data_IF_223250457514
#
_entry.id   IF_223250457514
#
_cell.length_a   1.000
_cell.length_b   1.000
_cell.length_c   1.000
_cell.angle_alpha   90.00
_cell.angle_beta   90.00
_cell.angle_gamma   90.00
#
_symmetry.space_group_name_H-M   'P 1'
#
loop_
_entity.id
_entity.type
_entity.pdbx_description
1 polymer ?
#
# COMPACT_ATOMS: atom_id res chain seq x y z
N UNK A 1 -9.37 -22.79 39.02
CA UNK A 1 -8.00 -23.37 38.63
C UNK A 1 -7.13 -22.11 37.56
N UNK A 2 -8.15 -20.96 37.36
CA UNK A 2 -6.79 -20.36 36.40
C UNK A 2 -6.54 -19.42 37.23
N UNK A 3 -6.70 -19.39 38.18
CA UNK A 3 -6.23 -17.94 39.63
C UNK A 3 -4.71 -17.63 39.27
N UNK A 4 -4.09 -19.18 39.69
CA UNK A 4 -2.35 -19.12 39.69
C UNK A 4 -2.01 -18.12 38.16
N UNK A 5 -2.41 -18.73 37.00
CA UNK A 5 -2.07 -18.03 35.97
C UNK A 5 -2.42 -16.62 35.47
N UNK A 6 -3.51 -16.04 36.19
CA UNK A 6 -3.51 -14.88 35.91
C UNK A 6 -3.00 -13.93 36.77
N UNK A 7 -2.51 -14.20 38.18
CA UNK A 7 -1.61 -13.57 38.89
C UNK A 7 -0.79 -13.41 38.37
N UNK A 8 0.50 -13.69 37.41
CA UNK A 8 1.23 -14.06 36.89
C UNK A 8 1.48 -13.58 35.55
N UNK A 9 0.24 -12.83 34.57
CA UNK A 9 -0.46 -11.98 33.93
C UNK A 9 -0.18 -10.46 34.29
N UNK A 10 0.61 -9.56 33.72
CA UNK A 10 0.43 -7.95 33.55
C UNK A 10 -1.24 -7.82 34.00
N UNK A 11 -1.16 -6.38 35.07
CA UNK A 11 -2.18 -6.42 35.26
C UNK A 11 -3.24 -5.66 33.79
N UNK A 12 -2.58 -5.34 33.15
CA UNK A 12 -2.97 -4.82 31.67
C UNK A 12 -4.33 -6.24 30.63
N UNK A 13 -2.68 -7.00 30.81
CA UNK A 13 -3.73 -8.08 29.75
C UNK A 13 -4.61 -9.02 31.09
N UNK A 14 -4.50 -8.58 32.38
CA UNK A 14 -5.71 -9.34 32.70
C UNK A 14 -7.07 -8.70 32.49
N UNK A 15 -7.13 -7.66 32.58
CA UNK A 15 -8.04 -6.80 32.24
C UNK A 15 -8.89 -6.56 31.25
N UNK A 16 -8.21 -7.08 30.37
CA UNK A 16 -8.76 -7.32 28.43
C UNK A 16 -8.95 -8.44 28.20
N UNK A 17 -8.95 -9.82 28.93
CA UNK A 17 -9.34 -10.77 29.17
C UNK A 17 -10.41 -11.50 30.06
N UNK A 18 -10.44 -10.42 31.37
CA UNK A 18 -11.16 -11.06 31.98
C UNK A 18 -12.80 -11.78 32.13
N UNK A 19 -13.10 -10.92 31.06
CA UNK A 19 -14.47 -11.41 30.15
C UNK A 19 -14.56 -12.63 29.46
N UNK A 20 -13.51 -13.13 28.88
CA UNK A 20 -13.56 -14.03 28.11
C UNK A 20 -12.96 -15.50 29.46
N UNK A 21 -12.61 -15.33 30.42
CA UNK A 21 -11.84 -16.55 31.36
C UNK A 21 -13.59 -17.19 31.71
N UNK A 22 -14.15 -15.95 31.98
CA UNK A 22 -16.06 -16.30 32.73
C UNK A 22 -16.55 -17.42 31.51
N UNK A 23 -15.88 -17.28 29.86
CA UNK A 23 -16.75 -18.33 29.11
C UNK A 23 -15.76 -19.32 28.02
N UNK A 24 -14.67 -18.99 29.15
CA UNK A 24 -13.71 -20.54 28.91
C UNK A 24 -14.17 -22.05 29.18
N UNK A 25 -14.27 -23.14 28.29
CA UNK A 25 -14.66 -24.28 28.59
C UNK A 25 -13.74 -24.95 29.48
N UNK A 26 -14.43 -25.93 30.05
CA UNK A 26 -13.53 -26.54 31.49
C UNK A 26 -12.52 -27.86 30.64
N UNK A 27 -12.53 -27.93 29.11
CA UNK A 27 -12.00 -28.73 28.36
C UNK A 27 -10.37 -28.16 27.91
N UNK A 28 -9.36 -28.99 28.24
CA UNK A 28 -8.06 -27.97 28.16
C UNK A 28 -8.19 -26.94 28.61
N UNK A 29 -8.35 -26.08 29.52
CA UNK A 29 -8.54 -24.81 30.22
C UNK A 29 -7.11 -23.83 29.97
N UNK A 30 -6.50 -24.79 30.10
CA UNK A 30 -4.46 -23.55 29.84
C UNK A 30 -4.60 -23.35 28.45
N UNK A 31 -4.79 -24.63 27.36
CA UNK A 31 -4.53 -24.32 26.01
C UNK A 31 -5.40 -23.69 25.18
N UNK A 32 -6.68 -23.52 25.43
CA UNK A 32 -7.93 -22.23 25.11
C UNK A 32 -7.81 -21.08 25.77
N UNK A 33 -6.79 -20.74 27.37
CA UNK A 33 -6.65 -19.81 27.57
C UNK A 33 -5.78 -18.99 26.96
N UNK A 34 -4.61 -19.94 27.01
CA UNK A 34 -3.43 -19.16 26.22
C UNK A 34 -3.98 -18.43 24.67
N UNK A 35 -4.03 -19.26 23.97
CA UNK A 35 -5.09 -18.99 22.38
C UNK A 35 -6.24 -17.91 22.54
N UNK A 36 -6.69 -17.63 23.44
CA UNK A 36 -7.75 -16.90 23.46
C UNK A 36 -6.88 -15.05 23.95
N UNK A 37 -6.33 -15.69 24.89
CA UNK A 37 -5.36 -14.29 25.39
C UNK A 37 -4.28 -14.05 24.26
N UNK A 38 -3.88 -14.37 23.47
CA UNK A 38 -3.21 -14.25 22.55
C UNK A 38 -3.74 -13.41 21.29
N UNK A 39 -4.72 -14.05 20.98
CA UNK A 39 -5.73 -13.43 19.96
C UNK A 39 -6.47 -12.39 20.37
N UNK A 40 -7.08 -11.97 21.43
CA UNK A 40 -7.59 -11.12 21.98
C UNK A 40 -6.22 -9.58 22.02
N UNK A 41 -5.14 -9.99 22.43
CA UNK A 41 -4.31 -8.88 22.35
C UNK A 41 -3.61 -8.77 21.01
N UNK A 42 -3.57 -9.59 20.31
CA UNK A 42 -2.98 -9.07 18.56
C UNK A 42 -4.10 -8.61 18.56
N UNK A 43 -5.71 -8.48 18.16
CA UNK A 43 -6.87 -7.51 18.09
C UNK A 43 -6.55 -6.17 18.59
N UNK A 44 -6.73 -5.77 20.10
CA UNK A 44 -5.95 -5.07 20.79
C UNK A 44 -4.92 -4.15 19.91
N UNK A 45 -3.75 -4.70 19.27
CA UNK A 45 -2.78 -4.16 19.27
C UNK A 45 -2.49 -3.68 18.01
N UNK A 46 -3.68 -4.56 17.14
CA UNK A 46 -3.53 -4.39 15.41
C UNK A 46 -4.66 -3.15 15.48
N UNK A 47 -5.78 -2.99 16.77
CA UNK A 47 -6.32 -2.01 16.50
C UNK A 47 -5.54 -0.30 16.91
N UNK A 48 -4.76 -0.76 18.08
CA UNK A 48 -3.98 0.35 18.36
C UNK A 48 -2.59 0.67 17.04
N UNK A 49 -2.42 -0.55 16.34
CA UNK A 49 -1.49 -0.11 15.33
C UNK A 49 -2.47 0.96 13.88
N UNK A 50 -3.86 0.19 13.80
CA UNK A 50 -4.42 1.21 12.73
C UNK A 50 -4.90 2.68 13.03
N UNK A 51 -4.71 2.88 14.56
CA UNK A 51 -4.74 4.28 15.30
C UNK A 51 -3.56 5.31 15.24
N UNK A 52 -2.39 4.70 15.34
CA UNK A 52 -1.58 4.88 14.89
C UNK A 52 -1.06 4.91 13.77
N UNK A 53 -1.74 4.59 12.72
CA UNK A 53 -1.15 4.38 11.49
C UNK A 53 -2.45 4.77 10.04
N UNK A 54 -3.35 6.00 10.75
CA UNK A 54 -4.71 6.14 10.20
C UNK A 54 -4.33 6.17 8.71
N UNK A 55 -3.03 6.99 7.93
CA UNK A 55 -3.06 7.41 7.09
C UNK A 55 -1.83 6.99 6.61
N UNK A 56 -0.83 6.13 6.41
CA UNK A 56 0.51 5.81 6.14
C UNK A 56 0.07 5.09 4.52
N UNK A 57 0.46 5.46 3.49
CA UNK A 57 0.12 5.14 2.57
C UNK A 57 1.76 4.53 1.72
N UNK A 58 1.78 3.42 0.71
CA UNK A 58 2.72 3.06 -0.09
C UNK A 58 3.45 4.75 -0.58
N UNK A 59 2.60 5.06 -1.60
CA UNK A 59 3.11 6.52 -2.12
C UNK A 59 4.34 6.27 -2.86
N UNK A 60 4.97 7.19 -3.00
CA UNK A 60 6.39 6.42 -3.91
C UNK A 60 7.34 5.94 -3.60
N UNK A 61 7.40 5.43 -2.04
CA UNK A 61 7.96 4.14 -0.88
C UNK A 61 7.91 3.07 -1.92
N UNK A 62 9.34 2.27 -1.24
CA UNK A 62 9.18 0.50 -1.51
C UNK A 62 8.53 0.47 -0.09
N UNK A 63 7.16 -0.93 -0.59
CA UNK A 63 6.97 -1.73 0.68
C UNK A 63 8.05 -1.89 1.74
N UNK A 64 9.55 -2.42 2.05
CA UNK A 64 10.82 -2.28 2.72
C UNK A 64 10.31 -1.12 3.39
N UNK A 65 10.81 0.07 2.59
CA UNK A 65 10.73 1.49 3.22
C UNK A 65 10.12 1.76 3.86
N UNK A 66 8.43 1.05 3.68
CA UNK A 66 7.46 1.26 4.35
C UNK A 66 7.27 0.58 5.88
N UNK A 67 7.59 -0.49 5.72
CA UNK A 67 7.48 -1.26 6.78
C UNK A 67 8.82 -0.43 8.02
N UNK A 68 9.93 -0.37 7.48
CA UNK A 68 10.99 0.39 8.26
C UNK A 68 10.26 1.39 9.15
N UNK A 69 9.68 2.67 8.14
CA UNK A 69 8.97 3.98 8.59
C UNK A 69 7.65 3.44 9.64
N UNK A 70 7.14 2.14 9.45
CA UNK A 70 5.80 1.64 10.44
C UNK A 70 6.30 1.00 11.83
N UNK A 71 7.64 0.81 11.40
CA UNK A 71 8.42 -0.06 12.91
C UNK A 71 8.62 1.31 13.10
N UNK A 72 9.14 2.42 13.11
CA UNK A 72 9.78 3.67 13.72
C UNK A 72 8.52 4.61 14.57
N UNK A 73 7.52 4.54 13.51
CA UNK A 73 6.16 4.91 14.36
C UNK A 73 6.39 4.14 15.69
N UNK A 74 5.81 3.00 15.39
CA UNK A 74 5.51 2.15 16.64
C UNK A 74 6.43 2.05 17.68
N UNK A 75 7.33 2.28 17.22
CA UNK A 75 8.76 2.56 18.49
C UNK A 75 8.67 2.76 19.57
N UNK A 76 8.66 2.09 20.54
CA UNK A 76 8.33 2.52 21.95
C UNK A 76 6.77 2.08 22.80
N UNK A 77 5.79 1.35 21.24
CA UNK A 77 5.23 0.50 21.73
C UNK A 77 5.02 -1.02 22.39
N UNK A 78 3.79 -1.82 22.22
CA UNK A 78 3.89 -3.13 22.51
C UNK A 78 3.85 -4.21 21.03
N UNK A 79 3.38 -3.45 19.96
CA UNK A 79 3.47 -3.87 18.60
C UNK A 79 4.61 -4.33 17.89
N UNK A 80 4.58 -5.61 17.68
CA UNK A 80 5.05 -6.42 16.74
C UNK A 80 4.81 -6.61 15.43
N UNK A 81 5.57 -7.40 14.60
CA UNK A 81 5.63 -7.65 13.77
C UNK A 81 4.55 -8.60 13.40
N UNK A 82 3.92 -8.67 14.00
CA UNK A 82 3.00 -10.12 13.88
C UNK A 82 1.42 -9.13 13.69
N UNK A 83 1.44 -8.21 14.36
CA UNK A 83 0.28 -7.30 14.40
C UNK A 83 0.00 -5.88 13.51
N UNK A 84 1.46 -5.63 12.95
CA UNK A 84 1.86 -4.86 11.90
C UNK A 84 1.84 -5.16 10.54
N UNK A 85 1.81 -6.68 10.73
CA UNK A 85 1.68 -7.02 9.02
C UNK A 85 0.14 -7.19 8.65
N UNK A 86 -0.66 -7.22 9.30
CA UNK A 86 -2.46 -6.42 8.52
C UNK A 86 -2.28 -5.31 8.47
N UNK A 87 -1.86 -4.51 9.05
CA UNK A 87 -1.84 -3.01 8.66
C UNK A 87 -1.20 -2.76 7.61
N UNK A 88 0.21 -3.20 7.55
CA UNK A 88 1.47 -3.34 6.25
C UNK A 88 0.61 -3.42 5.04
N UNK A 89 0.13 -4.83 5.24
CA UNK A 89 -0.67 -5.53 3.79
C UNK A 89 -1.81 -4.29 3.48
N UNK A 90 -2.56 -3.74 4.08
CA UNK A 90 -3.86 -2.92 3.82
C UNK A 90 -3.10 -1.64 2.65
N UNK A 91 -2.23 -1.59 3.41
CA UNK A 91 -1.38 -0.08 2.57
C UNK A 91 -0.86 -0.12 1.44
N UNK A 92 -0.72 -1.89 0.90
CA UNK A 92 -0.40 -2.15 -0.57
C UNK A 92 -1.17 -1.44 -1.16
N UNK A 93 -1.18 -1.27 -2.49
CA UNK A 93 -2.07 -1.30 -4.13
C UNK A 93 -2.73 -2.94 -3.99
N UNK A 94 -3.64 -2.53 -4.43
CA UNK A 94 -4.79 -3.90 -4.32
C UNK A 94 -4.41 -5.06 -5.11
N UNK A 95 -4.15 -4.69 -6.20
CA UNK A 95 -2.47 -5.81 -7.54
C UNK A 95 -2.20 -6.69 -6.68
N UNK A 96 -1.27 -6.19 -5.32
CA UNK A 96 -0.45 -6.67 -4.54
C UNK A 96 -0.50 -7.10 -3.59
N UNK A 97 -1.68 -7.16 -2.54
CA UNK A 97 -2.51 -8.01 -2.07
C UNK A 97 -2.62 -8.78 -1.85
N UNK A 98 -3.20 -9.70 -2.48
CA UNK A 98 -3.55 -11.08 -2.27
C UNK A 98 -2.03 -11.93 -2.42
N UNK A 99 -1.26 -11.84 -3.24
CA UNK A 99 0.54 -12.14 -3.03
C UNK A 99 0.96 -12.04 -2.03
N UNK A 100 1.27 -11.24 -1.55
CA UNK A 100 1.63 -10.84 0.40
C UNK A 100 0.97 -11.46 1.09
N UNK A 101 -0.48 -11.30 1.11
CA UNK A 101 -1.51 -11.79 2.26
C UNK A 101 -1.53 -13.64 2.30
N UNK A 102 -0.61 -14.05 1.02
CA UNK A 102 -0.83 -15.66 1.02
C UNK A 102 0.91 -16.12 1.51
N UNK A 103 1.60 -14.94 1.79
CA UNK A 103 2.71 -15.87 2.15
C UNK A 103 2.72 -16.09 3.33
N UNK A 104 3.30 -17.40 4.05
CA UNK A 104 3.18 -17.86 4.95
C UNK A 104 3.74 -17.03 6.21
N UNK A 105 3.39 -16.85 7.44
CA UNK A 105 3.70 -16.26 8.39
C UNK A 105 4.84 -17.03 9.53
N UNK A 106 5.57 -18.03 8.99
CA UNK A 106 6.30 -18.40 8.77
C UNK A 106 8.16 -17.65 8.50
N UNK A 107 7.42 -16.56 7.67
CA UNK A 107 8.21 -16.10 6.97
C UNK A 107 8.27 -14.68 7.83
N UNK A 108 9.87 -13.94 7.37
CA UNK A 108 10.22 -12.83 8.04
C UNK A 108 9.33 -11.76 7.79
N UNK A 109 8.86 -10.47 8.33
CA UNK A 109 8.32 -9.91 7.41
C UNK A 109 9.12 -8.48 6.37
N UNK A 110 10.15 -8.62 6.69
CA UNK A 110 11.14 -8.36 5.99
C UNK A 110 11.61 -8.93 4.70
N UNK A 111 11.29 -10.23 4.75
CA UNK A 111 11.47 -11.10 3.22
C UNK A 111 10.58 -10.89 2.35
N UNK A 112 9.36 -11.06 3.41
CA UNK A 112 8.05 -10.53 2.19
C UNK A 112 8.16 -9.20 1.91
N UNK A 113 8.25 -8.42 2.67
CA UNK A 113 8.91 -7.01 2.05
C UNK A 113 9.92 -6.66 1.12
N UNK A 114 10.98 -7.83 0.83
CA UNK A 114 11.80 -7.49 -0.20
C UNK A 114 11.52 -8.37 -1.45
N UNK A 115 10.49 -8.99 -1.25
CA UNK A 115 10.07 -9.67 -2.73
C UNK A 115 8.74 -8.81 -2.83
N UNK A 116 7.77 -8.13 -1.76
CA UNK A 116 7.07 -6.80 -2.37
C UNK A 116 8.03 -5.90 -3.31
N UNK A 117 9.03 -5.32 -2.80
CA UNK A 117 9.97 -4.15 -3.53
C UNK A 117 10.14 -4.54 -5.07
N UNK A 118 10.05 -5.93 -5.58
CA UNK A 118 10.01 -6.61 -6.62
C UNK A 118 9.18 -6.52 -7.74
N UNK A 119 8.29 -7.19 -6.77
CA UNK A 119 6.71 -6.67 -7.32
C UNK A 119 6.47 -5.37 -7.72
N UNK A 120 6.48 -4.31 -6.48
CA UNK A 120 6.54 -3.24 -6.73
C UNK A 120 6.97 -2.22 -8.21
N UNK A 121 7.88 -2.89 -8.25
CA UNK A 121 9.12 -1.89 -9.15
C UNK A 121 8.64 -2.97 -10.51
N UNK A 122 8.12 -3.57 -10.65
CA UNK A 122 7.37 -3.91 -12.31
C UNK A 122 6.38 -3.94 -12.27
N UNK A 123 5.35 -3.36 -11.03
CA UNK A 123 4.27 -3.17 -11.56
C UNK A 123 4.54 -1.23 -11.88
N UNK A 124 5.26 -0.94 -11.13
CA UNK A 124 5.89 0.77 -11.73
C UNK A 124 6.77 0.52 -13.01
N UNK A 125 6.89 -0.44 -13.35
CA UNK A 125 7.67 -0.30 -14.82
C UNK A 125 6.63 -0.37 -15.68
N UNK A 126 5.20 -1.39 -15.72
CA UNK A 126 4.21 -1.46 -16.39
C UNK A 126 3.83 -0.02 -16.68
N UNK A 127 3.60 0.70 -15.41
CA UNK A 127 2.31 1.99 -15.15
C UNK A 127 3.18 2.67 -16.48
N UNK A 128 4.72 3.17 -16.30
CA UNK A 128 5.67 4.04 -16.62
C UNK A 128 5.46 3.81 -18.43
N UNK A 129 5.59 1.84 -18.84
CA UNK A 129 5.70 2.13 -20.16
C UNK A 129 4.39 2.33 -20.99
N UNK A 130 2.95 2.06 -20.18
CA UNK A 130 1.70 2.24 -20.92
C UNK A 130 1.63 3.45 -21.02
N UNK A 131 2.03 4.67 -19.47
CA UNK A 131 2.14 6.03 -20.05
C UNK A 131 3.19 6.88 -21.00
N UNK A 132 4.35 6.15 -21.47
CA UNK A 132 4.84 6.54 -22.43
C UNK A 132 4.62 6.01 -23.82
N UNK A 133 3.94 4.25 -23.68
CA UNK A 133 3.41 4.36 -25.14
C UNK A 133 2.34 5.65 -25.76
N UNK A 134 1.42 5.91 -24.24
CA UNK A 134 0.20 6.78 -24.97
C UNK A 134 0.85 7.64 -25.15
N UNK A 135 1.33 8.99 -24.11
CA UNK A 135 2.79 9.93 -24.74
C UNK A 135 3.24 10.02 -26.17
N UNK A 136 4.04 9.02 -26.39
CA UNK A 136 4.41 8.59 -28.27
C UNK A 136 2.95 8.69 -29.07
N UNK A 137 1.87 7.89 -28.70
CA UNK A 137 1.05 7.93 -29.35
C UNK A 137 0.36 9.44 -29.82
N UNK A 138 0.55 10.17 -28.79
CA UNK A 138 -0.06 11.81 -28.59
C UNK A 138 0.69 12.72 -29.32
N UNK A 139 1.83 12.42 -28.91
CA UNK A 139 3.52 12.78 -29.74
C UNK A 139 2.89 13.02 -31.29
N UNK A 140 2.66 11.69 -32.19
CA UNK A 140 2.69 11.64 -33.33
C UNK A 140 1.14 11.98 -33.70
N UNK A 141 0.27 12.04 -33.13
CA UNK A 141 -0.97 12.45 -33.48
C UNK A 141 -0.63 14.00 -33.75
N UNK A 142 -0.21 15.23 -33.05
CA UNK A 142 0.51 16.35 -32.42
C UNK A 142 1.30 16.45 -34.05
N UNK A 143 2.24 15.77 -34.24
CA UNK A 143 3.21 15.63 -35.62
C UNK A 143 2.62 16.00 -36.61
N UNK A 144 1.10 14.67 -36.80
CA UNK A 144 0.61 15.15 -37.92
C UNK A 144 -0.44 16.25 -38.29
N UNK A 145 -0.84 16.56 -36.89
CA UNK A 145 -1.68 17.78 -37.55
C UNK A 145 -0.86 19.01 -37.49
N UNK A 146 0.62 19.45 -36.99
CA UNK A 146 1.07 20.38 -37.44
C UNK A 146 1.75 20.24 -38.45
N UNK A 147 1.60 19.27 -39.17
CA UNK A 147 2.39 18.89 -40.61
C UNK A 147 1.20 18.81 -41.42
N UNK A 148 -0.29 18.76 -41.11
CA UNK A 148 -1.41 19.29 -42.03
C UNK A 148 -1.31 20.96 -42.06
N UNK A 149 -0.91 21.30 -41.18
CA UNK A 149 -1.42 22.46 -40.76
C UNK A 149 -0.34 23.46 -41.53
N UNK A 150 1.12 22.89 -41.15
CA UNK A 150 1.93 23.23 -42.16
C UNK A 150 1.75 23.64 -43.67
N UNK A 151 1.10 22.45 -44.59
CA UNK A 151 1.08 22.37 -45.62
C UNK A 151 -0.63 23.59 -46.06
N UNK A 152 -1.46 23.53 -45.64
CA UNK A 152 -2.24 24.51 -45.41
C UNK A 152 -1.98 25.90 -45.30
N UNK A 153 -0.96 26.00 -44.19
CA UNK A 153 -0.44 27.70 -44.26
C UNK A 153 0.31 28.02 -45.51
N UNK A 154 1.25 26.99 -45.88
CA UNK A 154 2.15 27.01 -47.29
C UNK A 154 1.24 27.23 -48.56
N UNK A 155 -0.28 26.42 -48.67
CA UNK A 155 -0.49 26.86 -49.69
C UNK A 155 -1.90 28.07 -49.71
N UNK A 156 -2.19 28.59 -48.58
CA UNK A 156 -2.52 29.99 -48.02
C UNK A 156 -1.68 30.79 -48.77
N UNK A 157 -0.71 30.63 -48.23
CA UNK A 157 0.79 31.70 -48.69
C UNK A 157 0.74 31.90 -50.14
N UNK A 158 0.83 30.67 -51.02
CA UNK A 158 1.33 30.55 -52.27
C UNK A 158 -0.24 31.54 -53.43
N UNK A 159 -0.87 31.05 -52.17
CA UNK A 159 -2.44 31.84 -52.92
C UNK A 159 -2.68 33.66 -52.50
N UNK A 160 -1.63 34.32 -51.50
CA UNK A 160 -1.59 35.08 -51.39
C UNK A 160 -0.55 36.22 -51.81
N UNK A 161 0.60 35.41 -52.48
CA UNK A 161 1.67 36.03 -53.28
C UNK A 161 1.08 36.71 -54.10
N UNK A 162 0.34 35.92 -55.27
CA UNK A 162 -0.21 36.68 -56.82
C UNK A 162 -1.26 38.11 -56.22
N UNK A 163 -2.06 38.06 -55.14
CA UNK A 163 -2.47 39.46 -54.44
C UNK A 163 -2.42 41.01 -55.51
N UNK A 164 -2.42 41.23 -56.57
CA UNK A 164 -2.04 42.82 -56.40
C UNK A 164 -2.51 43.56 -55.68
N UNK A 165 -1.95 44.51 -54.85
CA UNK A 165 -2.27 45.36 -54.17
C UNK A 165 -3.40 46.37 -55.06
N UNK A 166 -4.25 46.49 -55.13
CA UNK A 166 -5.12 47.25 -55.95
C UNK A 166 -5.20 48.57 -55.11
N UNK A 167 -4.08 49.26 -55.12
CA UNK A 167 -4.01 50.61 -54.87
C UNK A 167 -4.40 51.30 -55.88
N UNK A 168 -5.25 51.81 -56.72
CA UNK A 168 -5.74 52.75 -57.21
C UNK A 168 -7.03 53.44 -56.95
N UNK A 169 -6.60 54.79 -56.12
CA UNK A 169 -6.74 55.87 -56.84
C UNK A 169 -8.46 56.73 -57.17
#
# INVERSE_FOLDING_TARGET
MYDCALKELPHRVKLAVLDLIEETPKYKPYDELKHTVITRMNEIYETRARRILPNVELGNRSPSELLAHMRHMVEGTQIGDMELRPVWIKCMPAKMRPYIGYCSYDLSLDDVAKHADDMHRELQAEEKAASQSMRRKAKRIIDSAVNELSEVVKQICELLDPLPCDRQQ
#
